data_IF_322048955108
#
_entry.id   IF_322048955108
#
_cell.length_a   1.000
_cell.length_b   1.000
_cell.length_c   1.000
_cell.angle_alpha   90.00
_cell.angle_beta   90.00
_cell.angle_gamma   90.00
#
_symmetry.space_group_name_H-M   'P 1'
#
loop_
_entity.id
_entity.type
_entity.pdbx_description
1 polymer ?
#
# COMPACT_ATOMS: atom_id res chain seq x y z
N UNK A 1 -1.62 27.49 15.34
CA UNK A 1 -2.37 27.36 14.01
C UNK A 1 -2.40 26.18 13.92
N UNK A 2 -3.80 25.23 13.79
CA UNK A 2 -4.03 24.00 13.59
C UNK A 2 -3.65 23.27 12.50
N UNK A 3 -2.46 22.38 12.33
CA UNK A 3 -1.65 21.98 11.15
C UNK A 3 -2.82 21.17 10.68
N UNK A 4 -3.40 21.58 9.19
CA UNK A 4 -4.00 20.84 8.36
C UNK A 4 -3.45 19.51 7.77
N UNK A 5 -4.13 18.67 6.98
CA UNK A 5 -3.47 17.61 6.32
C UNK A 5 -3.31 18.20 4.45
N UNK A 6 -2.34 17.05 3.79
CA UNK A 6 -1.87 17.98 2.91
C UNK A 6 -2.88 17.81 2.34
N UNK A 7 -4.43 17.50 2.16
CA UNK A 7 -5.45 18.00 1.36
C UNK A 7 -6.15 18.94 1.85
N UNK A 8 -5.62 19.95 2.91
CA UNK A 8 -6.06 20.94 3.31
C UNK A 8 -7.66 20.97 4.11
N UNK A 9 -8.29 20.19 3.91
CA UNK A 9 -9.71 20.15 4.35
C UNK A 9 -9.66 19.47 5.75
N UNK A 10 -8.82 18.63 6.24
CA UNK A 10 -9.23 17.89 7.87
C UNK A 10 -7.78 18.36 8.42
N UNK A 11 -8.21 18.31 9.65
CA UNK A 11 -6.70 18.04 10.54
C UNK A 11 -6.30 16.92 10.50
N UNK A 12 -4.72 16.90 10.67
CA UNK A 12 -3.67 16.01 10.36
C UNK A 12 -4.17 14.79 10.88
N UNK A 13 -4.64 14.72 11.91
CA UNK A 13 -4.87 13.66 12.69
C UNK A 13 -6.16 12.71 12.53
N UNK A 14 -7.38 13.39 11.84
CA UNK A 14 -8.11 13.09 11.43
C UNK A 14 -8.37 12.01 9.87
N UNK A 15 -7.31 13.16 9.30
CA UNK A 15 -6.72 12.51 7.74
C UNK A 15 -6.18 11.06 7.96
N UNK A 16 -5.40 11.31 8.76
CA UNK A 16 -4.59 9.98 9.14
C UNK A 16 -5.68 8.69 9.94
N UNK A 17 -6.15 9.37 11.03
CA UNK A 17 -7.61 8.27 11.43
C UNK A 17 -8.76 8.02 10.04
N UNK A 18 -8.70 8.34 9.09
CA UNK A 18 -9.60 8.16 8.14
C UNK A 18 -8.61 7.20 7.19
N UNK A 19 -7.31 7.40 6.92
CA UNK A 19 -6.76 6.38 6.32
C UNK A 19 -6.43 4.92 6.58
N UNK A 20 -6.38 5.05 8.36
CA UNK A 20 -5.96 4.00 8.77
C UNK A 20 -7.63 3.37 8.92
N UNK A 21 -8.94 4.13 8.72
CA UNK A 21 -10.10 3.34 8.45
C UNK A 21 -9.79 2.42 7.40
N UNK A 22 -9.79 3.19 6.13
CA UNK A 22 -9.79 2.66 4.75
C UNK A 22 -9.30 1.54 5.29
N UNK A 23 -7.65 1.46 5.50
CA UNK A 23 -6.89 0.14 5.37
C UNK A 23 -7.60 -0.93 5.81
N UNK A 24 -8.32 -0.52 7.38
CA UNK A 24 -8.95 -1.72 7.96
C UNK A 24 -9.94 -2.17 7.08
N UNK A 25 -11.04 -1.46 6.36
CA UNK A 25 -11.92 -1.75 5.46
C UNK A 25 -11.17 -2.74 4.44
N UNK A 26 -9.97 -2.07 3.81
CA UNK A 26 -9.64 -3.35 2.81
C UNK A 26 -8.85 -4.98 3.34
N UNK A 27 -8.26 -4.23 4.45
CA UNK A 27 -7.88 -5.55 4.82
C UNK A 27 -9.09 -7.11 5.36
N UNK A 28 -9.73 -6.24 5.62
CA UNK A 28 -11.18 -7.09 6.08
C UNK A 28 -11.39 -7.15 5.07
N UNK A 29 -11.99 -6.24 4.02
CA UNK A 29 -12.63 -7.06 2.54
C UNK A 29 -11.99 -7.81 1.46
N UNK A 30 -10.53 -7.87 1.93
CA UNK A 30 -9.53 -8.91 1.28
C UNK A 30 -9.99 -10.26 1.91
N UNK A 31 -9.97 -9.94 3.18
CA UNK A 31 -10.24 -11.47 4.06
C UNK A 31 -11.84 -11.94 3.58
N UNK A 32 -12.58 -11.33 3.27
CA UNK A 32 -13.94 -11.71 3.07
C UNK A 32 -14.16 -12.70 1.55
N UNK A 33 -13.38 -11.77 0.48
CA UNK A 33 -12.81 -12.20 -0.32
C UNK A 33 -12.45 -13.61 -0.86
N UNK A 34 -12.01 -14.51 0.05
CA UNK A 34 -11.80 -15.65 -0.04
C UNK A 34 -12.47 -17.03 -0.51
N UNK A 35 -11.84 -16.81 -1.93
CA UNK A 35 -12.38 -17.77 -2.88
C UNK A 35 -12.17 -19.16 -3.09
N UNK A 36 -12.97 -20.13 -3.60
CA UNK A 36 -13.48 -21.46 -3.21
C UNK A 36 -12.03 -22.24 -3.25
N UNK A 37 -10.96 -21.46 -3.77
CA UNK A 37 -9.76 -22.01 -4.39
C UNK A 37 -8.91 -22.24 -2.62
N UNK A 38 -8.84 -21.42 -1.90
CA UNK A 38 -8.39 -21.36 -0.31
C UNK A 38 -9.56 -22.93 0.51
N UNK A 39 -10.24 -22.85 0.24
CA UNK A 39 -10.87 -24.25 1.02
C UNK A 39 -10.19 -25.73 -0.21
N UNK A 40 -10.31 -25.94 -1.54
CA UNK A 40 -9.26 -26.48 -2.12
C UNK A 40 -7.59 -26.64 -1.36
N UNK A 41 -7.09 -25.94 -0.77
CA UNK A 41 -5.52 -25.77 -0.59
C UNK A 41 -4.65 -25.55 -1.92
N UNK A 42 -5.00 -25.41 -2.89
CA UNK A 42 -4.36 -25.38 -3.74
C UNK A 42 -3.13 -23.82 -4.01
N UNK A 43 -3.02 -23.39 -3.04
CA UNK A 43 -2.38 -21.66 -2.64
C UNK A 43 -2.42 -21.33 -1.73
N UNK A 44 -2.35 -22.40 -0.17
CA UNK A 44 -1.42 -22.43 0.90
C UNK A 44 -0.54 -21.52 1.12
N UNK A 45 0.36 -21.36 0.45
CA UNK A 45 1.88 -20.47 0.71
C UNK A 45 1.52 -18.87 0.15
N UNK A 46 0.50 -18.65 -0.65
CA UNK A 46 0.23 -17.21 -1.10
C UNK A 46 -0.85 -17.16 -0.18
N UNK A 47 -1.79 -17.66 0.01
CA UNK A 47 -2.42 -17.00 1.37
C UNK A 47 -1.91 -16.28 2.51
N UNK A 48 -0.92 -17.56 2.75
CA UNK A 48 -0.31 -17.40 4.10
C UNK A 48 0.31 -15.98 4.31
N UNK A 49 1.16 -15.85 3.10
CA UNK A 49 1.67 -14.23 2.89
C UNK A 49 0.74 -13.21 3.26
N UNK A 50 -0.55 -12.80 2.47
CA UNK A 50 -1.80 -12.08 2.55
C UNK A 50 -2.09 -11.98 3.73
N UNK A 51 -2.06 -13.09 4.37
CA UNK A 51 -3.08 -13.06 5.92
C UNK A 51 -2.08 -12.55 6.68
N UNK A 52 -0.86 -13.07 7.06
CA UNK A 52 0.36 -12.29 7.84
C UNK A 52 0.23 -10.70 7.45
N UNK A 53 0.53 -9.85 6.32
CA UNK A 53 0.50 -8.97 5.94
C UNK A 53 -0.90 -8.19 6.56
N UNK A 54 -2.16 -8.74 6.14
CA UNK A 54 -3.25 -8.26 6.76
C UNK A 54 -3.09 -7.65 7.92
N UNK A 55 -2.59 -9.07 8.84
CA UNK A 55 -2.48 -8.68 10.32
C UNK A 55 -1.63 -7.81 10.86
N UNK A 56 -0.34 -7.71 10.35
CA UNK A 56 0.21 -6.76 10.65
C UNK A 56 -0.14 -5.61 10.14
N UNK A 57 -1.10 -4.93 8.99
CA UNK A 57 -1.48 -3.85 8.66
C UNK A 57 -2.71 -3.51 9.63
N UNK A 58 -3.33 -4.35 9.91
CA UNK A 58 -4.58 -4.05 10.94
C UNK A 58 -3.96 -3.61 12.09
N UNK A 59 -2.81 -4.12 12.90
CA UNK A 59 -1.93 -4.01 14.15
C UNK A 59 -1.31 -2.38 14.05
N UNK A 60 -1.09 -1.99 12.54
CA UNK A 60 -0.58 -0.90 12.62
C UNK A 60 -1.21 0.03 12.50
N UNK A 61 -2.64 0.02 11.57
CA UNK A 61 -3.97 0.71 11.22
C UNK A 61 -4.61 0.98 13.20
N UNK A 62 -4.87 0.23 13.96
CA UNK A 62 -5.36 0.27 15.36
C UNK A 62 -4.08 0.99 15.93
N UNK A 63 -2.70 1.08 16.13
CA UNK A 63 -1.98 1.57 16.78
C UNK A 63 -1.73 3.31 15.97
N UNK A 64 -2.30 3.36 14.76
CA UNK A 64 -2.46 4.95 14.35
C UNK A 64 -3.74 5.46 15.08
N UNK A 65 -5.32 4.78 15.57
CA UNK A 65 -6.05 5.35 16.66
C UNK A 65 -5.61 5.61 17.69
N UNK A 66 -4.89 4.84 18.46
CA UNK A 66 -4.46 4.90 19.64
C UNK A 66 -3.24 5.93 19.81
N UNK A 67 -2.46 5.94 19.21
CA UNK A 67 -1.59 7.11 18.80
C UNK A 67 -2.26 8.87 18.76
N UNK A 68 -3.43 8.56 17.77
CA UNK A 68 -4.26 10.17 17.86
C UNK A 68 -4.58 9.88 19.02
N UNK A 69 -5.35 9.43 19.69
CA UNK A 69 -5.98 9.78 20.92
C UNK A 69 -5.59 9.64 22.12
N UNK A 70 -4.51 9.02 22.34
CA UNK A 70 -3.16 9.06 23.63
C UNK A 70 -2.44 10.42 23.08
N UNK A 71 -1.97 10.76 21.97
CA UNK A 71 -0.92 11.48 21.96
C UNK A 71 0.37 11.25 21.57
N UNK A 72 0.30 10.31 21.44
CA UNK A 72 1.84 9.52 21.64
C UNK A 72 2.35 8.95 19.90
N UNK A 73 3.15 9.90 19.56
CA UNK A 73 4.25 9.70 18.33
C UNK A 73 4.75 8.52 18.02
N UNK A 74 5.07 7.73 19.03
CA UNK A 74 5.92 6.27 18.93
C UNK A 74 4.76 5.66 18.36
N UNK A 75 3.62 5.62 18.67
CA UNK A 75 2.93 4.34 18.26
C UNK A 75 2.66 4.28 16.33
N UNK A 76 2.86 5.60 15.99
CA UNK A 76 3.20 5.79 14.63
C UNK A 76 3.88 5.14 13.61
N UNK A 77 4.59 5.02 14.48
CA UNK A 77 5.73 4.20 13.63
C UNK A 77 6.07 2.80 12.92
N UNK A 78 5.01 1.93 13.51
CA UNK A 78 4.92 1.05 12.66
C UNK A 78 4.18 1.01 11.22
N UNK A 79 3.07 2.01 10.92
CA UNK A 79 2.56 2.23 10.08
C UNK A 79 3.23 3.06 9.00
N UNK A 80 4.52 4.31 9.21
CA UNK A 80 5.25 4.54 8.58
C UNK A 80 6.44 3.54 8.32
N UNK A 81 6.99 2.67 8.65
CA UNK A 81 7.81 1.57 8.96
C UNK A 81 7.52 0.56 7.58
N UNK A 82 5.89 0.41 7.91
CA UNK A 82 4.81 -0.79 7.12
C UNK A 82 4.96 0.12 5.79
N UNK A 83 4.70 1.31 5.95
CA UNK A 83 4.40 2.03 4.72
C UNK A 83 5.58 2.42 3.44
N UNK A 84 6.73 3.00 4.40
CA UNK A 84 7.92 2.62 3.42
C UNK A 84 8.49 1.49 2.64
N UNK A 85 7.98 0.20 3.67
CA UNK A 85 8.55 -1.19 3.04
C UNK A 85 7.61 -1.53 1.42
N UNK A 86 6.31 -1.17 1.87
CA UNK A 86 5.63 -1.03 0.69
C UNK A 86 6.01 -0.48 -0.52
N UNK A 87 6.41 1.25 -0.61
CA UNK A 87 6.53 1.92 -1.04
C UNK A 87 8.14 1.32 -1.90
N UNK A 88 9.03 0.81 -1.22
CA UNK A 88 9.88 0.33 -1.66
C UNK A 88 9.76 -0.75 -2.60
N UNK A 89 9.00 -1.71 -2.07
CA UNK A 89 8.85 -3.11 -3.03
C UNK A 89 7.87 -2.35 -4.46
N UNK A 90 6.79 -1.47 -4.64
CA UNK A 90 5.79 -1.11 -5.56
C UNK A 90 6.82 -0.23 -6.37
N UNK A 91 7.69 0.27 -6.03
CA UNK A 91 8.84 1.10 -6.78
C UNK A 91 10.34 0.02 -7.96
N UNK A 92 10.19 -0.96 -6.77
CA UNK A 92 10.73 -1.95 -7.66
C UNK A 92 10.21 -2.63 -8.94
N UNK A 93 8.71 -2.83 -8.40
CA UNK A 93 8.04 -3.91 -9.52
C UNK A 93 7.86 -2.41 -10.45
N UNK A 94 7.49 -1.42 -10.20
CA UNK A 94 7.46 -0.65 -11.47
C UNK A 94 8.53 0.14 -11.98
N UNK A 95 10.00 0.05 -11.41
CA UNK A 95 11.00 0.00 -12.31
C UNK A 95 10.97 -1.41 -13.20
N UNK A 96 10.66 -2.55 -12.85
CA UNK A 96 10.79 -3.68 -13.74
C UNK A 96 10.02 -3.46 -14.98
N UNK A 97 8.67 -3.17 -14.66
CA UNK A 97 7.75 -2.93 -15.93
C UNK A 97 8.40 -2.20 -16.82
N UNK A 98 8.93 -0.92 -16.15
CA UNK A 98 9.40 -0.38 -17.01
C UNK A 98 10.53 -0.81 -18.09
N UNK A 99 11.47 -1.23 -16.93
CA UNK A 99 11.93 -1.78 -17.76
C UNK A 99 11.71 -2.88 -19.11
N UNK A 100 11.23 -3.64 -18.72
CA UNK A 100 10.34 -4.51 -19.98
C UNK A 100 9.63 -3.59 -21.16
N UNK A 101 8.72 -2.80 -20.45
CA UNK A 101 8.76 -2.16 -21.36
C UNK A 101 9.40 -1.26 -22.58
N UNK A 102 10.83 -1.26 -22.09
CA UNK A 102 11.84 -0.53 -22.70
C UNK A 102 12.15 -1.46 -23.54
N UNK A 103 12.91 -2.16 -23.44
CA UNK A 103 13.94 -3.56 -23.79
C UNK A 103 12.75 -4.45 -24.59
N UNK A 104 12.76 -4.43 -25.42
CA UNK A 104 12.61 -5.45 -26.80
C UNK A 104 12.62 -7.09 -26.40
N UNK A 105 13.87 -7.53 -25.77
CA UNK A 105 14.33 -8.53 -25.95
C UNK A 105 13.76 -9.23 -24.38
N UNK A 106 13.75 -8.42 -23.30
CA UNK A 106 12.83 -8.86 -22.16
C UNK A 106 11.42 -9.03 -22.33
N UNK A 107 10.95 -7.78 -23.62
CA UNK A 107 9.31 -8.02 -23.66
C UNK A 107 9.26 -9.50 -24.36
N UNK A 108 9.88 -9.69 -25.45
CA UNK A 108 9.83 -11.52 -26.22
C UNK A 108 9.81 -11.92 -25.05
N UNK A 109 10.85 -12.02 -24.33
CA UNK A 109 11.34 -13.27 -23.20
C UNK A 109 9.45 -13.31 -22.17
N UNK A 110 9.56 -12.20 -21.43
CA UNK A 110 8.17 -11.60 -20.86
C UNK A 110 6.81 -12.84 -21.78
N UNK A 111 6.51 -12.07 -22.95
CA UNK A 111 5.45 -12.57 -23.27
C UNK A 111 5.74 -14.30 -23.82
N UNK A 112 6.85 -14.77 -23.77
CA UNK A 112 6.74 -16.20 -24.08
C UNK A 112 6.71 -17.27 -22.73
N UNK A 113 6.88 -16.45 -21.51
CA UNK A 113 7.13 -16.69 -20.20
C UNK A 113 5.39 -16.56 -19.84
N UNK A 114 4.93 -15.84 -20.06
CA UNK A 114 3.61 -15.34 -20.12
C UNK A 114 2.42 -16.44 -20.88
N UNK A 115 2.72 -16.83 -22.01
CA UNK A 115 2.23 -17.26 -23.06
C UNK A 115 2.30 -19.41 -22.37
N UNK A 116 3.29 -19.53 -22.01
CA UNK A 116 3.74 -20.73 -21.10
C UNK A 116 2.67 -21.06 -20.22
N UNK A 117 2.81 -19.95 -19.12
CA UNK A 117 1.69 -19.95 -17.93
C UNK A 117 0.09 -19.70 -17.69
N UNK A 118 -0.10 -19.17 -18.85
CA UNK A 118 -1.93 -18.61 -19.52
C UNK A 118 -2.37 -20.12 -20.29
N UNK A 119 -3.00 -20.92 -19.44
CA UNK A 119 -4.11 -21.97 -19.94
C UNK A 119 -5.32 -21.19 -20.77
N UNK A 120 -5.29 -19.53 -20.87
CA UNK A 120 -6.88 -19.42 -20.73
C UNK A 120 -6.95 -19.15 -22.44
N UNK A 121 -8.32 -19.45 -22.81
CA UNK A 121 -8.23 -19.96 -24.29
C UNK A 121 -9.12 -18.19 -24.33
N UNK A 122 -8.11 -17.90 -25.37
CA UNK A 122 -7.92 -15.82 -26.33
C UNK A 122 -9.16 -15.78 -26.43
N UNK A 123 -10.18 -14.79 -25.40
CA UNK A 123 -11.32 -14.32 -25.29
C UNK A 123 -11.48 -13.24 -25.89
N UNK A 124 -11.38 -13.69 -27.83
CA UNK A 124 -11.03 -12.65 -28.59
C UNK A 124 -9.98 -12.22 -29.83
N UNK A 125 -10.64 -11.22 -30.86
CA UNK A 125 -9.66 -11.16 -31.95
C UNK A 125 -8.25 -11.03 -31.86
N UNK A 126 -7.97 -10.87 -30.76
CA UNK A 126 -6.77 -10.22 -30.41
C UNK A 126 -5.50 -11.19 -30.88
N UNK A 127 -3.61 -10.45 -30.80
CA UNK A 127 -2.91 -11.75 -30.80
C UNK A 127 -2.42 -12.02 -29.41
N UNK A 128 -2.06 -13.20 -28.93
CA UNK A 128 -1.94 -13.26 -27.93
C UNK A 128 -0.47 -12.27 -27.17
N UNK A 129 0.55 -11.89 -27.93
CA UNK A 129 0.96 -11.09 -28.15
C UNK A 129 0.63 -9.80 -27.64
N UNK A 130 -0.11 -9.05 -28.43
CA UNK A 130 -0.81 -8.15 -28.06
C UNK A 130 -1.87 -7.99 -26.82
N UNK A 131 -2.32 -9.02 -26.04
CA UNK A 131 -2.66 -9.71 -24.99
C UNK A 131 -1.83 -9.06 -23.72
N UNK A 132 -0.67 -9.77 -23.68
CA UNK A 132 0.63 -9.32 -23.24
C UNK A 132 0.67 -8.08 -22.97
N UNK A 133 0.92 -7.34 -24.37
CA UNK A 133 1.65 -6.15 -24.04
C UNK A 133 0.43 -5.15 -23.95
N UNK A 134 -1.02 -5.43 -23.80
CA UNK A 134 -1.63 -4.44 -23.23
C UNK A 134 -2.15 -4.89 -21.66
N UNK A 135 -1.79 -5.65 -21.62
CA UNK A 135 -1.58 -6.47 -20.26
C UNK A 135 0.01 -5.65 -19.24
N UNK A 136 0.59 -5.76 -19.77
CA UNK A 136 1.99 -4.79 -19.04
C UNK A 136 1.57 -3.90 -19.13
N UNK A 137 0.85 -2.89 -20.03
CA UNK A 137 0.78 -1.22 -20.21
C UNK A 137 -0.22 -0.74 -19.01
N UNK A 138 -1.32 -1.94 -18.97
CA UNK A 138 -2.26 -1.65 -17.57
C UNK A 138 -1.61 -1.53 -16.64
N UNK A 139 -0.95 -3.01 -16.37
CA UNK A 139 -0.28 -3.13 -15.06
C UNK A 139 0.81 -1.75 -14.64
N UNK A 140 1.47 -1.65 -15.71
CA UNK A 140 2.55 -0.41 -15.40
C UNK A 140 1.52 0.84 -14.81
N UNK A 141 0.99 1.33 -15.78
CA UNK A 141 0.01 2.65 -15.42
C UNK A 141 -0.85 2.57 -13.59
N UNK A 142 -1.36 1.01 -13.78
CA UNK A 142 -1.77 1.26 -12.55
C UNK A 142 -0.82 1.01 -11.47
N UNK A 143 0.36 0.12 -11.24
CA UNK A 143 1.38 0.85 -10.59
C UNK A 143 1.72 1.83 -10.18
N UNK A 144 1.86 2.56 -11.36
CA UNK A 144 2.43 4.18 -11.19
C UNK A 144 1.19 4.79 -10.42
N UNK A 145 -0.37 4.63 -10.54
CA UNK A 145 -0.93 5.12 -9.62
C UNK A 145 -0.48 4.79 -8.75
N UNK A 146 -0.67 3.10 -8.38
CA UNK A 146 -0.26 2.81 -6.67
C UNK A 146 0.82 4.01 -6.32
N UNK A 147 2.14 3.38 -6.44
CA UNK A 147 3.05 4.44 -6.77
C UNK A 147 2.43 5.67 -5.73
N UNK A 148 2.24 6.52 -6.63
CA UNK A 148 1.60 7.89 -6.74
C UNK A 148 1.11 7.83 -5.30
N UNK A 149 0.01 7.16 -4.74
CA UNK A 149 -1.05 6.74 -3.68
C UNK A 149 -0.27 6.69 -2.50
N UNK A 150 0.44 5.65 -2.49
CA UNK A 150 1.97 5.14 -1.37
C UNK A 150 2.56 6.16 -1.06
N UNK A 151 3.00 7.38 -1.89
CA UNK A 151 3.91 8.46 -1.90
C UNK A 151 2.85 9.74 -0.90
N UNK A 152 1.92 9.82 -1.61
CA UNK A 152 0.98 10.77 -0.53
C UNK A 152 0.79 10.09 0.93
N UNK A 153 0.34 8.56 1.10
CA UNK A 153 0.26 8.08 1.79
C UNK A 153 1.31 8.07 3.02
N UNK A 154 2.55 7.87 2.37
CA UNK A 154 3.30 7.94 3.29
C UNK A 154 3.53 9.38 3.97
N UNK A 155 2.96 10.52 3.05
CA UNK A 155 3.49 11.95 3.81
C UNK A 155 2.70 12.28 5.02
N UNK A 156 0.68 11.84 4.32
CA UNK A 156 0.33 11.72 5.99
C UNK A 156 0.93 11.34 6.82
N UNK A 157 0.86 9.66 7.38
CA UNK A 157 1.56 9.66 8.23
C UNK A 157 2.97 10.25 8.53
N UNK A 158 3.84 10.32 8.16
CA UNK A 158 4.84 10.90 8.44
C UNK A 158 4.95 12.94 9.03
N UNK A 159 3.97 13.33 8.61
CA UNK A 159 3.52 14.89 9.12
C UNK A 159 2.89 14.52 10.25
N UNK A 160 1.91 13.64 10.48
CA UNK A 160 0.98 13.34 11.48
C UNK A 160 1.73 12.91 12.12
N UNK A 161 2.77 12.06 12.36
CA UNK A 161 3.75 11.82 13.37
C UNK A 161 4.97 12.68 13.52
N UNK A 162 5.43 13.79 13.00
CA UNK A 162 6.32 15.47 13.01
C UNK A 162 5.30 15.87 14.01
N UNK A 163 3.78 16.16 14.28
CA UNK A 163 2.47 17.01 14.13
C UNK A 163 2.60 16.08 16.05
N UNK A 164 2.43 15.30 16.05
CA UNK A 164 1.94 14.42 17.53
C UNK A 164 3.52 14.52 18.28
N UNK A 165 4.73 14.51 17.79
CA UNK A 165 6.21 14.81 18.40
C UNK A 165 6.09 15.99 18.69
N UNK A 166 5.87 17.28 17.84
CA UNK A 166 5.79 18.05 18.63
C UNK A 166 5.20 18.69 19.53
N UNK A 167 3.18 18.61 19.30
CA UNK A 167 2.40 18.55 20.58
C UNK A 167 3.42 17.72 21.76
N UNK A 168 3.87 16.56 22.02
CA UNK A 168 4.32 16.45 23.13
C UNK A 168 5.82 16.97 23.59
N UNK A 169 6.48 17.40 22.98
CA UNK A 169 7.89 18.93 23.41
C UNK A 169 7.13 19.92 23.97
N UNK A 170 6.23 20.45 23.30
CA UNK A 170 5.23 21.25 23.94
C UNK A 170 4.66 21.44 24.89
N UNK A 171 3.94 20.28 25.18
CA UNK A 171 3.42 19.80 26.36
C UNK A 171 4.24 19.55 27.37
N UNK A 172 5.71 19.06 27.69
CA UNK A 172 6.70 18.68 28.43
C UNK A 172 7.31 20.12 29.05
N UNK A 173 7.21 21.34 28.20
CA UNK A 173 8.21 22.74 28.17
C UNK A 173 7.26 23.00 29.56
N UNK A 174 5.49 22.93 28.90
CA UNK A 174 4.94 23.70 29.98
C UNK A 174 4.97 23.24 31.31
N UNK A 175 4.98 21.62 31.39
CA UNK A 175 4.84 20.86 32.72
C UNK A 175 5.82 21.41 33.66
N UNK A 176 7.39 21.53 33.04
CA UNK A 176 8.05 21.98 33.73
C UNK A 176 8.19 23.78 34.17
N UNK A 177 7.24 24.20 34.04
CA UNK A 177 7.19 25.65 34.14
C UNK A 177 6.12 25.72 35.48
N UNK A 178 5.85 24.73 36.06
CA UNK A 178 4.65 24.73 37.09
C UNK A 178 5.75 24.12 37.92
#
# INVERSE_FOLDING_TARGET
>A
MTKRCCCGCFSITTGAQILAALEVINVLGGAFYVDDSLIAGKNIIRYSGLGLGGVITLIAAILVFVACSKKKAGLMLPMIILAAVLLFFISIICGFCVYILCDRKAMTEFTKNFNKTGNEEVIGNFSQDETARYNLIGGTIFYGIWLISSIWYLSVFRNCYKHLKEQRSSSNYNQQRI
#
